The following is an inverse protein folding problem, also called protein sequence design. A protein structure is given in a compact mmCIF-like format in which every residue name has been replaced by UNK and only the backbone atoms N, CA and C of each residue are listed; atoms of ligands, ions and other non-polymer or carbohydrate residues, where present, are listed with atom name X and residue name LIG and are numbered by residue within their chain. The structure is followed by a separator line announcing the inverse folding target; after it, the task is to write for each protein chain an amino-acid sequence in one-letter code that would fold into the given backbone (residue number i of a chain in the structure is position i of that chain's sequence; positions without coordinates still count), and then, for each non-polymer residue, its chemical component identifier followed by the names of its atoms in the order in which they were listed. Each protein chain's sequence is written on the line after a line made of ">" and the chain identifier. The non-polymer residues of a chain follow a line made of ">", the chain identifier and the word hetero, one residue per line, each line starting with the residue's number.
data_IF_074544124104
#
_entry.id   IF_074544124104
#
_cell.length_a   1.000
_cell.length_b   1.000
_cell.length_c   1.000
_cell.angle_alpha   90.00
_cell.angle_beta   90.00
_cell.angle_gamma   90.00
#
_symmetry.space_group_name_H-M   'P 1'
#
loop_
_entity.id
_entity.type
_entity.pdbx_description
1 polymer ?
#
# COMPACT_ATOMS: atom_id res chain seq x y z
N UNK A 1 27.10 -12.50 14.70
CA UNK A 1 25.62 -12.50 13.66
C UNK A 1 23.98 -12.84 14.20
N UNK A 2 23.76 -12.65 15.04
CA UNK A 2 22.11 -12.47 16.07
C UNK A 2 21.77 -11.22 15.69
N UNK A 3 22.94 -10.11 15.23
CA UNK A 3 21.99 -8.94 14.95
C UNK A 3 21.71 -9.01 13.21
N UNK A 4 22.46 -9.69 13.06
CA UNK A 4 21.67 -9.76 11.12
C UNK A 4 20.42 -10.59 10.87
N UNK A 5 20.40 -11.88 12.14
CA UNK A 5 19.41 -12.48 11.82
C UNK A 5 18.13 -11.59 12.77
N UNK A 6 18.08 -11.07 13.61
CA UNK A 6 17.26 -10.12 13.66
C UNK A 6 16.58 -9.39 12.81
N UNK A 7 17.73 -8.72 12.04
CA UNK A 7 17.25 -7.36 11.04
C UNK A 7 16.34 -8.06 9.84
N UNK A 8 16.51 -9.38 9.69
CA UNK A 8 15.99 -9.82 8.10
C UNK A 8 14.74 -10.67 8.88
N UNK A 9 14.70 -10.85 10.45
CA UNK A 9 12.92 -11.57 11.39
C UNK A 9 11.81 -9.82 10.89
N UNK A 10 12.81 -8.91 11.13
CA UNK A 10 12.13 -7.63 11.28
C UNK A 10 11.48 -7.26 9.76
N UNK A 11 12.46 -7.41 8.94
CA UNK A 11 12.00 -6.91 7.57
C UNK A 11 11.13 -7.55 6.91
N UNK A 12 11.11 -9.36 7.33
CA UNK A 12 10.14 -9.99 6.55
C UNK A 12 8.32 -10.16 7.36
N UNK A 13 8.29 -10.02 8.63
CA UNK A 13 7.07 -9.22 9.32
C UNK A 13 6.44 -7.97 8.86
N UNK A 14 7.68 -7.17 9.00
CA UNK A 14 6.40 -6.21 7.88
C UNK A 14 6.39 -5.90 6.81
N UNK A 15 7.06 -6.57 5.60
CA UNK A 15 6.96 -6.82 4.43
C UNK A 15 5.13 -7.71 4.43
N UNK A 16 5.23 -8.87 5.02
CA UNK A 16 4.25 -9.62 5.42
C UNK A 16 2.88 -8.80 5.69
N UNK A 17 2.98 -8.01 6.87
CA UNK A 17 2.05 -6.89 7.02
C UNK A 17 1.81 -5.73 6.17
N UNK A 18 2.69 -5.37 5.94
CA UNK A 18 2.11 -4.41 4.81
C UNK A 18 1.39 -4.76 3.19
N UNK A 19 1.50 -6.25 3.01
CA UNK A 19 1.35 -7.07 2.24
C UNK A 19 -0.03 -7.27 1.82
N UNK A 20 -0.40 -8.04 3.48
CA UNK A 20 -1.46 -8.12 4.22
C UNK A 20 -2.59 -7.11 4.12
N UNK A 21 -2.07 -5.86 4.35
CA UNK A 21 -3.03 -4.35 4.55
C UNK A 21 -3.36 -3.71 3.27
N UNK A 22 -2.12 -4.17 1.98
CA UNK A 22 -2.68 -3.86 0.81
C UNK A 22 -3.64 -4.40 0.16
N UNK A 23 -3.76 -5.65 -0.01
CA UNK A 23 -4.49 -6.46 -0.44
C UNK A 23 -6.37 -6.47 0.57
N UNK A 24 -6.22 -6.18 1.74
CA UNK A 24 -7.22 -5.61 2.29
C UNK A 24 -7.53 -4.95 1.87
N UNK A 25 -6.74 -3.53 1.80
CA UNK A 25 -7.36 -2.42 1.43
C UNK A 25 -8.23 -2.58 -0.13
N UNK A 26 -7.45 -3.08 -1.25
CA UNK A 26 -7.84 -3.26 -2.52
C UNK A 26 -9.03 -4.59 -2.36
N UNK A 27 -9.45 -5.05 -1.42
CA UNK A 27 -10.82 -5.70 -1.59
C UNK A 27 -11.88 -5.13 -1.07
N UNK A 28 -11.55 -4.53 0.02
CA UNK A 28 -12.38 -3.65 0.44
C UNK A 28 -12.85 -2.50 -0.22
N UNK A 29 -11.89 -1.81 -0.70
CA UNK A 29 -12.13 -0.67 -1.84
C UNK A 29 -12.70 -1.02 -3.43
N UNK A 30 -12.38 -1.99 -3.41
CA UNK A 30 -13.48 -2.63 -4.75
C UNK A 30 -15.01 -2.96 -4.38
N UNK A 31 -15.09 -3.69 -2.98
CA UNK A 31 -16.66 -4.00 -2.46
C UNK A 31 -17.41 -2.77 -2.35
N UNK A 32 -16.46 -1.75 -1.61
CA UNK A 32 -17.42 -0.67 -1.29
C UNK A 32 -17.65 0.41 -2.60
N UNK A 33 -16.72 0.21 -3.17
CA UNK A 33 -16.60 0.89 -4.43
C UNK A 33 -18.12 0.29 -5.54
N UNK A 34 -18.04 -1.08 -5.69
CA UNK A 34 -18.57 -1.27 -6.71
C UNK A 34 -20.51 -1.61 -6.21
N UNK A 35 -20.64 -1.72 -4.90
CA UNK A 35 -22.07 -1.53 -3.91
C UNK A 35 -22.48 -0.27 -3.93
N UNK A 36 -21.22 0.85 -3.14
CA UNK A 36 -21.82 2.29 -3.18
C UNK A 36 -21.63 3.39 -3.71
N UNK A 37 -20.08 2.67 -4.70
CA UNK A 37 -19.72 4.07 -5.55
C UNK A 37 -20.43 4.90 -6.56
N UNK A 38 -20.66 6.18 -5.84
CA UNK A 38 -21.70 7.08 -6.62
C UNK A 38 -20.60 8.40 -7.33
N UNK A 39 -19.53 8.47 -6.36
CA UNK A 39 -18.46 9.42 -6.70
C UNK A 39 -17.58 8.98 -7.22
N UNK A 40 -17.07 8.90 -8.89
CA UNK A 40 -15.62 8.85 -9.45
C UNK A 40 -14.32 9.20 -9.08
N UNK A 41 -13.42 9.04 -8.58
CA UNK A 41 -12.20 9.11 -8.15
C UNK A 41 -11.28 9.90 -9.68
N UNK A 42 -11.34 9.93 -10.52
CA UNK A 42 -10.81 10.06 -11.77
C UNK A 42 -11.23 9.05 -13.11
N UNK A 43 -12.76 9.94 -13.80
CA UNK A 43 -13.35 9.04 -14.53
C UNK A 43 -12.90 8.90 -15.75
N UNK A 44 -11.38 9.61 -16.20
CA UNK A 44 -10.63 10.05 -17.58
C UNK A 44 -9.28 8.97 -17.41
N UNK A 45 -9.41 8.49 -16.21
CA UNK A 45 -7.75 7.13 -15.92
C UNK A 45 -8.29 5.86 -15.58
N UNK A 46 -9.20 5.79 -14.60
CA UNK A 46 -9.86 4.72 -13.99
C UNK A 46 -11.48 4.77 -13.33
N UNK A 47 -12.08 4.76 -14.28
CA UNK A 47 -13.68 4.41 -13.97
C UNK A 47 -14.55 3.98 -13.25
N UNK A 48 -13.96 2.93 -13.02
CA UNK A 48 -14.20 2.22 -11.67
C UNK A 48 -14.15 2.62 -10.43
N UNK A 49 -12.84 3.13 -9.89
CA UNK A 49 -12.75 3.62 -8.78
C UNK A 49 -13.30 4.79 -8.35
N UNK A 50 -13.84 4.56 -7.24
CA UNK A 50 -14.86 5.93 -6.01
C UNK A 50 -14.45 6.56 -4.84
N UNK A 51 -14.54 7.17 -4.28
CA UNK A 51 -14.23 8.18 -3.42
C UNK A 51 -14.69 7.16 -2.18
N UNK A 52 -16.51 6.78 -2.13
CA UNK A 52 -16.76 5.48 -1.33
C UNK A 52 -15.83 4.16 -1.18
N UNK A 53 -15.59 3.63 -2.34
CA UNK A 53 -14.38 2.63 -2.00
C UNK A 53 -13.08 3.49 -1.71
N UNK A 54 -12.62 4.20 -1.86
CA UNK A 54 -11.56 4.32 -0.93
C UNK A 54 -11.87 4.77 0.42
N UNK A 55 -12.41 5.29 0.84
CA UNK A 55 -12.91 5.77 1.90
C UNK A 55 -13.26 4.55 3.00
N UNK A 56 -14.36 3.52 2.21
CA UNK A 56 -14.39 2.62 2.86
C UNK A 56 -13.46 1.67 3.27
N UNK A 57 -12.83 1.23 1.52
CA UNK A 57 -11.27 0.22 2.17
C UNK A 57 -10.41 1.11 3.49
N UNK A 58 -10.31 2.25 3.47
CA UNK A 58 -9.24 2.84 4.02
C UNK A 58 -9.65 2.77 5.19
N UNK A 59 -11.11 2.66 5.88
CA UNK A 59 -11.68 2.72 7.03
C UNK A 59 -11.22 1.30 7.53
N UNK A 60 -11.64 0.02 6.79
CA UNK A 60 -11.49 -1.63 7.16
C UNK A 60 -9.88 -1.94 7.37
N UNK A 61 -9.16 -0.82 6.31
CA UNK A 61 -7.57 -1.42 6.04
C UNK A 61 -6.98 -0.96 7.80
N UNK A 62 -7.80 0.29 8.53
CA UNK A 62 -7.30 0.66 9.51
C UNK A 62 -7.52 -0.58 10.88
N UNK A 63 -8.54 -0.42 10.71
CA UNK A 63 -9.57 -1.15 11.76
C UNK A 63 -8.24 -2.81 11.62
N UNK A 64 -8.43 -3.29 10.42
CA UNK A 64 -7.37 -4.78 10.29
C UNK A 64 -5.96 -4.43 10.77
N UNK A 65 -5.51 -3.17 10.49
CA UNK A 65 -4.32 -3.07 11.03
C UNK A 65 -3.83 -3.13 12.76
N UNK A 66 -5.12 -2.79 12.79
CA UNK A 66 -5.26 -2.65 15.06
C UNK A 66 -5.34 -3.72 15.46
N UNK A 67 -6.14 -4.77 14.56
CA UNK A 67 -6.31 -5.77 15.18
C UNK A 67 -5.14 -6.83 14.75
N UNK A 68 -4.44 -7.30 14.07
CA UNK A 68 -3.50 -7.58 13.37
C UNK A 68 -2.02 -7.10 14.54
N UNK A 69 -1.87 -6.06 14.93
CA UNK A 69 -0.39 -5.79 15.22
C UNK A 69 0.08 -6.20 16.38
N UNK A 70 -0.82 -6.89 16.96
CA UNK A 70 -0.15 -8.05 18.08
C UNK A 70 0.29 -9.08 17.45
N UNK A 71 -0.15 -9.39 16.35
CA UNK A 71 0.43 -11.02 15.75
C UNK A 71 2.39 -10.21 15.42
N UNK A 72 2.46 -9.62 15.51
CA UNK A 72 3.57 -8.87 14.86
C UNK A 72 4.32 -8.07 16.00
N UNK A 73 5.63 -8.93 16.85
CA UNK A 73 6.17 -8.72 17.36
C UNK A 73 6.97 -7.30 17.71
N UNK A 74 7.29 -6.63 16.43
CA UNK A 74 7.81 -5.63 16.31
C UNK A 74 7.47 -4.50 15.92
N UNK A 75 6.24 -4.57 15.82
CA UNK A 75 5.24 -2.82 15.09
C UNK A 75 4.32 -2.72 16.95
N UNK A 76 4.75 -1.60 16.89
CA UNK A 76 3.99 -0.97 17.90
C UNK A 76 2.42 -0.13 17.04
N UNK A 77 1.41 0.44 17.90
CA UNK A 77 0.08 0.61 17.38
C UNK A 77 0.31 2.01 16.84
N UNK A 78 1.41 3.05 17.37
CA UNK A 78 1.22 4.36 16.62
C UNK A 78 1.95 4.29 15.33
N UNK A 79 2.92 3.37 15.09
CA UNK A 79 3.89 2.76 13.46
C UNK A 79 2.39 2.24 12.55
N UNK A 80 2.04 1.23 13.06
CA UNK A 80 0.83 0.67 12.40
C UNK A 80 -0.63 1.83 12.30
N UNK A 81 -0.94 3.03 12.89
CA UNK A 81 -1.49 3.60 12.55
C UNK A 81 -1.33 4.18 10.86
N UNK A 82 -0.10 4.78 11.80
CA UNK A 82 0.61 6.06 10.35
C UNK A 82 0.70 4.91 8.96
N UNK A 83 1.56 3.71 8.86
CA UNK A 83 1.02 2.71 7.89
C UNK A 83 -0.36 2.60 7.55
N UNK A 84 -0.93 2.43 8.38
CA UNK A 84 -2.56 1.89 7.80
C UNK A 84 -2.91 3.05 6.92
N UNK A 85 -2.89 4.49 7.46
CA UNK A 85 -3.14 5.40 7.21
C UNK A 85 -2.42 6.01 5.57
N UNK A 86 -1.85 5.77 5.85
CA UNK A 86 -0.61 6.27 4.30
C UNK A 86 -0.79 5.58 2.94
N UNK A 87 -1.18 4.37 3.78
CA UNK A 87 -1.25 2.68 2.59
C UNK A 87 -1.79 3.16 1.63
N UNK A 88 -3.50 2.93 2.13
CA UNK A 88 -4.34 3.67 1.01
C UNK A 88 -4.06 4.54 0.25
N UNK A 89 -3.04 5.88 0.17
CA UNK A 89 -2.96 6.78 -0.16
C UNK A 89 -2.31 6.71 -1.61
N UNK A 90 -0.67 5.86 -0.82
CA UNK A 90 0.10 5.20 -1.64
C UNK A 90 -0.56 4.28 -2.78
N UNK A 91 -0.97 3.45 -2.13
CA UNK A 91 -1.95 2.47 -2.88
C UNK A 91 -2.62 2.77 -4.23
N UNK A 92 -3.38 4.07 -4.12
CA UNK A 92 -4.22 4.34 -4.76
C UNK A 92 -3.56 5.05 -6.13
N UNK A 93 -2.96 6.19 -5.32
CA UNK A 93 -1.71 6.96 -6.38
C UNK A 93 -1.02 5.81 -7.06
N UNK A 94 -0.50 4.87 -6.79
CA UNK A 94 0.19 3.88 -7.79
C UNK A 94 -0.57 3.23 -8.83
N UNK A 95 -1.58 2.61 -8.16
CA UNK A 95 -2.55 2.30 -9.45
C UNK A 95 -3.38 3.52 -10.38
N UNK A 96 -3.53 4.79 -9.97
CA UNK A 96 -3.87 6.07 -10.93
C UNK A 96 -2.39 6.23 -11.80
N UNK A 97 -1.26 5.89 -11.30
CA UNK A 97 -0.07 6.15 -12.27
C UNK A 97 0.19 4.96 -13.08
N UNK A 98 0.18 3.66 -12.89
CA UNK A 98 0.26 2.79 -13.83
C UNK A 98 -1.17 2.96 -14.67
N UNK A 99 -2.34 2.78 -14.20
CA UNK A 99 -3.52 3.43 -15.13
C UNK A 99 -3.20 4.29 -16.08
N UNK A 100 -2.82 5.62 -15.82
CA UNK A 100 -2.45 6.57 -16.47
C UNK A 100 -1.22 5.98 -17.42
N UNK A 101 -0.13 5.28 -17.36
CA UNK A 101 0.66 4.95 -18.25
C UNK A 101 -0.10 3.90 -19.38
N UNK A 102 -0.84 3.04 -19.07
CA UNK A 102 -1.82 2.42 -19.59
C UNK A 102 -2.78 3.19 -20.37
N UNK A 103 -3.16 4.18 -20.30
CA UNK A 103 -4.32 4.89 -21.11
C UNK A 103 -2.97 5.90 -22.52
N UNK A 104 -1.74 6.19 -21.93
CA UNK A 104 -1.34 6.89 -22.85
C UNK A 104 -0.17 5.79 -23.47
N UNK A 105 -0.16 4.72 -23.27
CA UNK A 105 0.16 4.07 -24.69
C UNK A 105 -1.09 3.03 -25.17
N UNK A 106 -2.36 3.75 -25.07
CA UNK A 106 -3.45 3.04 -25.74
C UNK A 106 -3.76 1.64 -25.43
N UNK A 107 -3.32 0.85 -24.26
CA UNK A 107 -3.69 -0.46 -23.31
C UNK A 107 -4.49 0.39 -22.36
N UNK A 108 -5.08 -1.10 -22.50
CA UNK A 108 -5.87 -1.08 -20.84
C UNK A 108 -5.56 -1.97 -19.56
N UNK A 109 -4.66 -3.23 -20.39
CA UNK A 109 -3.65 -3.97 -19.46
C UNK A 109 -2.43 -4.17 -19.56
N UNK A 110 -1.56 -4.58 -19.16
CA UNK A 110 -0.19 -4.43 -19.35
C UNK A 110 0.38 -6.07 -20.02
N UNK A 111 -0.81 -6.87 -20.39
CA UNK A 111 -0.85 -8.24 -21.00
C UNK A 111 -2.06 -9.15 -20.35
N UNK A 112 -2.61 -10.20 -21.35
CA UNK A 112 -3.46 -11.15 -20.64
C UNK A 112 -3.15 -12.74 -20.15
N UNK A 113 -2.12 -12.23 -19.35
CA UNK A 113 -1.66 -14.34 -18.18
C UNK A 113 -2.41 -14.73 -17.93
N UNK A 114 -2.98 -13.31 -16.52
CA UNK A 114 -4.12 -13.89 -15.58
C UNK A 114 -5.69 -13.75 -16.92
N UNK A 115 -6.50 -14.88 -16.88
CA UNK A 115 -7.90 -14.76 -17.20
C UNK A 115 -8.32 -13.65 -16.29
N UNK A 116 -9.45 -12.90 -16.53
CA UNK A 116 -10.26 -12.20 -16.01
C UNK A 116 -9.17 -10.71 -15.33
N UNK A 117 -7.58 -10.63 -15.09
CA UNK A 117 -7.41 -9.61 -14.40
C UNK A 117 -6.43 -9.23 -14.97
N UNK A 118 -5.80 -9.10 -16.24
CA UNK A 118 -4.93 -8.34 -16.77
C UNK A 118 -3.76 -9.85 -17.10
N UNK A 119 -2.53 -8.71 -16.94
CA UNK A 119 -1.17 -8.53 -16.98
C UNK A 119 -0.68 -9.03 -15.51
N UNK A 120 0.59 -9.85 -15.40
CA UNK A 120 1.08 -9.78 -13.36
C UNK A 120 0.98 -8.66 -12.94
N UNK A 121 1.34 -7.60 -14.31
CA UNK A 121 1.99 -6.21 -13.38
C UNK A 121 0.69 -5.10 -13.15
N UNK A 122 -0.52 -5.87 -13.67
CA UNK A 122 -1.82 -5.52 -13.50
C UNK A 122 -2.50 -5.87 -11.92
N UNK A 123 -1.64 -6.77 -11.71
CA UNK A 123 -2.69 -7.06 -10.27
C UNK A 123 -1.73 -6.56 -9.52
N UNK A 124 -0.22 -5.95 -9.48
CA UNK A 124 0.75 -6.02 -8.55
C UNK A 124 1.04 -3.99 -8.47
N UNK A 125 0.45 -3.74 -9.62
CA UNK A 125 0.41 -2.04 -9.63
C UNK A 125 0.47 -1.25 -8.23
N UNK A 126 -0.20 -1.13 -7.46
CA UNK A 126 -0.27 -0.88 -6.40
C UNK A 126 0.14 -1.59 -4.94
N UNK A 127 0.50 -2.23 -5.38
CA UNK A 127 1.82 -3.21 -4.39
C UNK A 127 2.89 -2.73 -4.63
N UNK A 128 3.28 -2.40 -5.94
CA UNK A 128 4.88 -2.24 -6.13
C UNK A 128 4.92 -0.82 -5.91
N UNK A 129 4.16 0.25 -5.53
CA UNK A 129 4.05 1.90 -5.45
C UNK A 129 4.36 1.58 -3.56
N UNK A 130 3.44 1.19 -2.75
CA UNK A 130 3.18 1.10 -1.43
C UNK A 130 4.45 0.56 -0.98
N UNK A 131 5.10 -1.40 -1.57
CA UNK A 131 6.42 -1.51 -1.20
C UNK A 131 7.89 -0.34 -1.11
N UNK A 132 7.53 0.18 -2.80
CA UNK A 132 8.03 1.15 -3.21
C UNK A 132 8.00 2.61 -1.97
N UNK A 133 7.31 2.71 -1.85
CA UNK A 133 7.09 3.77 -0.94
C UNK A 133 8.01 3.79 0.35
N UNK A 134 7.58 2.53 1.25
CA UNK A 134 8.02 2.63 2.34
C UNK A 134 9.29 1.80 2.56
N UNK A 135 9.41 1.29 1.07
CA UNK A 135 11.32 1.20 1.19
C UNK A 135 12.31 2.31 1.09
N UNK A 136 11.64 3.44 0.28
CA UNK A 136 11.89 4.13 0.35
C UNK A 136 11.95 5.24 1.68
N UNK A 137 11.64 5.12 2.59
CA UNK A 137 10.66 5.35 3.68
C UNK A 137 11.87 5.03 4.66
N UNK A 138 11.84 3.46 4.61
CA UNK A 138 12.99 2.58 5.60
C UNK A 138 14.46 2.63 5.36
N UNK A 139 14.63 2.81 3.90
CA UNK A 139 15.92 2.34 3.32
C UNK A 139 16.67 3.79 3.09
N UNK A 140 16.19 4.97 3.57
CA UNK A 140 16.66 6.48 3.36
C UNK A 140 17.73 7.03 4.51
N UNK A 141 19.02 5.96 4.62
CA UNK A 141 19.54 6.22 5.52
C UNK A 141 21.05 7.36 5.46
N UNK A 142 20.80 7.72 4.03
CA UNK A 142 22.02 8.69 3.35
C UNK A 142 22.05 9.88 2.60
N UNK A 143 21.20 10.39 2.86
CA UNK A 143 20.71 12.01 2.55
C UNK A 143 20.56 12.56 4.34
N UNK A 144 20.81 14.02 4.38
CA UNK A 144 20.65 14.62 5.73
C UNK A 144 19.16 14.97 6.06
N UNK A 145 18.30 14.72 4.50
CA UNK A 145 16.92 14.18 4.60
C UNK A 145 16.11 13.06 5.38
N UNK A 146 17.24 12.07 4.83
CA UNK A 146 17.03 10.61 5.40
C UNK A 146 17.13 10.70 7.03
N UNK A 147 18.34 11.03 7.19
CA UNK A 147 18.70 11.16 8.60
C UNK A 147 17.54 12.17 9.26
N UNK A 148 17.28 12.62 8.81
CA UNK A 148 16.04 13.76 9.81
C UNK A 148 14.81 12.74 9.83
N UNK A 149 14.51 12.26 9.24
CA UNK A 149 13.08 11.28 8.45
C UNK A 149 13.42 9.99 9.34
N UNK A 150 14.49 9.83 9.29
CA UNK A 150 15.04 8.57 10.16
C UNK A 150 15.03 8.39 11.32
N UNK A 151 15.88 9.97 12.05
CA UNK A 151 16.38 9.81 13.15
C UNK A 151 14.71 10.70 14.01
N UNK A 152 13.42 11.34 13.39
CA UNK A 152 12.51 11.73 13.75
C UNK A 152 11.77 10.61 13.54
N UNK A 153 11.65 9.52 12.71
CA UNK A 153 10.74 8.89 12.20
C UNK A 153 10.58 7.03 12.90
N UNK A 154 12.20 7.10 13.36
CA UNK A 154 12.89 5.88 14.06
C UNK A 154 12.55 6.09 16.00
N UNK A 155 12.87 7.38 16.56
CA UNK A 155 12.70 7.53 17.57
C UNK A 155 11.32 7.80 17.88
N UNK A 156 10.41 7.59 17.67
CA UNK A 156 9.41 7.30 17.88
C UNK A 156 8.68 5.99 17.50
N UNK A 157 9.72 5.30 17.18
CA UNK A 157 9.60 3.66 16.42
C UNK A 157 9.96 2.76 17.52
N UNK A 158 11.25 3.34 18.54
CA UNK A 158 11.38 2.44 19.41
C UNK A 158 11.01 3.06 20.77
#
# INVERSE_FOLDING_TARGET
>A
DYNNTLHNEYNNSLLLFIYTLTWTFDTFAYLFGTRFGRHKLLPSISPKKSWEGFFGGAFITIITALLITNMFENLNQYNTLIISIFLPITATIGDLVASSFKRAANMKDFGNLIPGHGGFIDLLDGTIAVLTFFWMFAAAPTGRIGEIIYKNFLIYLI
#
